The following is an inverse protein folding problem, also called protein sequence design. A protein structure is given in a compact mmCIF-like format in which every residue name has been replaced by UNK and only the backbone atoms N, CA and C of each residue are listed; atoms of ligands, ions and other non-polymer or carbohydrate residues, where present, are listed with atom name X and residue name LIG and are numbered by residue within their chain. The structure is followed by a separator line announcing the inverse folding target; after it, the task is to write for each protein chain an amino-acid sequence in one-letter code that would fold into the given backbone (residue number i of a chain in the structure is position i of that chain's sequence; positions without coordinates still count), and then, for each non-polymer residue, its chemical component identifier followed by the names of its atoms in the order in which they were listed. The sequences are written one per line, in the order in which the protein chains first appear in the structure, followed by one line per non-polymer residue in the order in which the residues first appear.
data_IF_189918522708
#
_entry.id   IF_189918522708
#
_cell.length_a   1.000
_cell.length_b   1.000
_cell.length_c   1.000
_cell.angle_alpha   90.00
_cell.angle_beta   90.00
_cell.angle_gamma   90.00
#
_symmetry.space_group_name_H-M   'P 1'
#
loop_
_entity.id
_entity.type
_entity.pdbx_description
1 polymer ?
#
# COMPACT_ATOMS: atom_id res chain seq x y z
N UNK A 1 -2.13 10.33 -8.55
CA UNK A 1 -2.65 9.40 -8.52
C UNK A 1 -2.81 9.55 -6.12
N UNK A 2 -3.66 10.41 -6.09
CA UNK A 2 -3.39 11.54 -4.41
C UNK A 2 -4.63 10.93 -4.03
N UNK A 3 -5.20 10.27 -4.38
CA UNK A 3 -6.71 10.22 -3.26
C UNK A 3 -6.85 8.55 -2.38
N UNK A 4 -6.02 8.03 -2.97
CA UNK A 4 -5.18 6.40 -1.86
C UNK A 4 -4.56 7.39 -0.61
N UNK A 5 -3.63 8.45 -1.12
CA UNK A 5 -3.35 9.58 0.21
C UNK A 5 -3.87 9.50 1.42
N UNK A 6 -4.94 10.05 0.93
CA UNK A 6 -6.57 11.07 1.80
C UNK A 6 -7.43 9.69 2.37
N UNK A 7 -7.26 8.89 1.67
CA UNK A 7 -8.31 7.64 2.25
C UNK A 7 -7.79 7.25 3.91
N UNK A 8 -8.67 6.64 4.63
CA UNK A 8 -8.70 6.64 6.31
C UNK A 8 -7.51 5.37 6.24
N UNK A 9 -6.16 5.52 7.03
CA UNK A 9 -5.65 4.27 7.51
C UNK A 9 -6.46 3.39 8.48
N UNK A 10 -6.67 2.22 7.84
CA UNK A 10 -6.97 1.11 8.83
C UNK A 10 -5.60 0.90 9.59
N UNK A 11 -4.54 0.63 9.60
CA UNK A 11 -3.22 -0.24 10.22
C UNK A 11 -2.29 0.58 9.62
N UNK A 12 -1.26 0.99 10.38
CA UNK A 12 0.26 1.85 9.93
C UNK A 12 0.90 1.00 11.05
N UNK A 13 2.46 1.50 10.45
CA UNK A 13 3.24 0.57 11.36
C UNK A 13 4.83 1.26 10.88
N UNK A 14 5.60 1.01 11.34
CA UNK A 14 7.14 1.52 11.10
C UNK A 14 8.07 0.11 10.36
N UNK A 15 8.59 0.33 8.99
CA UNK A 15 9.66 -0.40 8.54
C UNK A 15 11.29 -0.13 8.59
N UNK A 16 12.15 -0.75 8.21
CA UNK A 16 13.47 -0.05 8.63
C UNK A 16 13.57 -0.83 7.09
N UNK A 17 13.88 0.83 6.09
CA UNK A 17 14.87 0.84 4.88
C UNK A 17 15.93 -0.13 5.33
N UNK A 18 16.48 -0.69 4.64
CA UNK A 18 18.09 -1.19 4.31
C UNK A 18 18.45 -1.73 6.16
N UNK A 19 17.65 -1.66 7.01
CA UNK A 19 17.72 -2.20 8.27
C UNK A 19 17.75 -0.99 9.19
N UNK A 20 18.04 0.01 8.65
CA UNK A 20 18.59 1.48 9.29
C UNK A 20 17.86 2.40 9.04
N UNK A 21 17.36 2.87 9.06
CA UNK A 21 16.35 4.02 8.40
C UNK A 21 15.03 3.65 8.44
N UNK A 22 14.10 4.59 9.87
CA UNK A 22 12.90 4.22 9.84
C UNK A 22 11.68 5.09 9.33
N UNK A 23 10.89 4.25 8.70
CA UNK A 23 10.02 4.62 7.90
C UNK A 23 9.07 4.53 7.97
N UNK A 24 7.80 5.25 7.19
CA UNK A 24 6.03 4.31 7.98
C UNK A 24 5.68 3.77 6.47
N UNK A 25 4.70 2.90 7.23
CA UNK A 25 4.03 1.87 6.31
C UNK A 25 2.52 1.69 6.81
N UNK A 26 1.54 2.20 6.03
CA UNK A 26 0.31 2.06 6.41
C UNK A 26 -0.67 1.21 5.39
N UNK A 27 -2.09 0.41 5.83
CA UNK A 27 -2.91 0.23 5.03
C UNK A 27 -4.38 1.43 5.03
N UNK A 28 -4.61 1.76 3.83
CA UNK A 28 -5.47 2.12 3.56
C UNK A 28 -7.31 1.18 3.08
N UNK A 29 -7.80 1.16 3.21
CA UNK A 29 -8.99 1.09 2.62
C UNK A 29 -9.89 1.52 1.43
N UNK A 30 -10.30 1.19 0.69
CA UNK A 30 -10.47 1.95 -0.34
C UNK A 30 -11.61 0.60 -1.15
N UNK A 31 -13.05 1.18 -1.76
CA UNK A 31 -13.46 0.81 -2.31
C UNK A 31 -13.87 0.35 -3.87
N UNK A 32 -12.23 0.89 -4.20
CA UNK A 32 -12.15 0.81 -5.78
C UNK A 32 -10.76 -0.12 -6.17
N UNK A 33 -11.08 -1.35 -6.64
CA UNK A 33 -9.55 -1.74 -7.22
C UNK A 33 -9.30 -1.75 -8.22
N UNK A 34 -8.25 -0.75 -8.38
CA UNK A 34 -7.90 -0.15 -9.81
C UNK A 34 -7.15 -1.71 -10.76
N UNK A 35 -7.85 -1.63 -11.90
CA UNK A 35 -6.94 -2.44 -12.45
C UNK A 35 -5.64 -1.88 -13.25
N UNK A 36 -4.83 -2.78 -14.08
CA UNK A 36 -3.79 -2.61 -14.71
C UNK A 36 -3.39 -1.53 -15.94
N UNK A 37 -5.42 -1.38 -16.08
CA UNK A 37 -5.54 -0.69 -17.90
C UNK A 37 -4.20 -1.19 -18.74
N UNK A 38 -3.98 -2.26 -19.09
CA UNK A 38 -3.11 -2.99 -19.96
C UNK A 38 -4.45 -3.82 -21.27
N UNK A 39 -4.22 -3.45 -22.07
CA UNK A 39 -5.89 -4.37 -23.43
C UNK A 39 -5.18 -5.34 -23.63
N UNK A 40 -3.99 -5.86 -22.77
CA UNK A 40 -3.50 -7.25 -23.03
C UNK A 40 -3.91 -8.39 -22.13
N UNK A 41 -3.61 -7.69 -20.79
CA UNK A 41 -4.58 -8.35 -20.23
C UNK A 41 -6.35 -8.94 -19.43
N UNK A 42 -6.39 -10.01 -18.90
CA UNK A 42 -7.87 -10.22 -18.66
C UNK A 42 -8.62 -9.21 -18.09
N UNK A 43 -9.63 -9.12 -18.47
CA UNK A 43 -10.94 -8.17 -18.13
C UNK A 43 -11.16 -8.07 -16.40
N UNK A 44 -10.97 -8.70 -16.03
CA UNK A 44 -10.36 -9.12 -13.93
C UNK A 44 -9.28 -8.81 -13.73
N UNK A 45 -8.51 -8.24 -14.26
CA UNK A 45 -7.25 -7.53 -14.26
C UNK A 45 -6.87 -5.81 -14.61
N UNK A 46 -7.50 -5.77 -15.92
CA UNK A 46 -7.17 -4.53 -16.55
C UNK A 46 -8.10 -3.50 -16.27
N UNK A 47 -9.67 -4.05 -15.85
CA UNK A 47 -10.29 -3.32 -15.77
C UNK A 47 -10.71 -2.09 -14.18
N UNK A 48 -10.95 -1.31 -14.00
CA UNK A 48 -11.58 -0.93 -12.45
C UNK A 48 -12.62 -1.59 -12.07
N UNK A 49 -12.59 -1.89 -10.56
CA UNK A 49 -13.54 -3.27 -10.02
C UNK A 49 -14.10 -2.22 -8.61
N UNK A 50 -15.64 -2.30 -8.47
CA UNK A 50 -15.81 -1.40 -7.68
C UNK A 50 -16.27 -2.64 -6.54
N UNK A 51 -14.92 -2.78 -5.30
CA UNK A 51 -15.37 -3.72 -4.23
C UNK A 51 -14.19 -2.98 -3.44
N UNK A 52 -13.92 -3.59 -2.00
CA UNK A 52 -13.93 -3.39 -0.99
C UNK A 52 -12.50 -4.08 -1.29
N UNK A 53 -11.48 -3.32 -1.05
CA UNK A 53 -9.95 -3.63 -1.27
C UNK A 53 -8.81 -2.81 -0.31
N UNK A 54 -7.83 -3.24 -0.34
CA UNK A 54 -6.87 -2.53 0.87
C UNK A 54 -5.65 -2.37 0.61
N UNK A 55 -4.89 -0.90 0.19
CA UNK A 55 -3.47 -1.01 -0.36
C UNK A 55 -2.68 -0.76 0.55
N UNK A 56 -1.62 -1.22 0.32
CA UNK A 56 -0.35 -0.85 1.33
C UNK A 56 0.36 0.54 0.65
N UNK A 57 0.86 1.19 1.37
CA UNK A 57 1.45 2.42 1.42
C UNK A 57 2.90 2.98 2.29
N UNK A 58 3.84 2.93 1.49
CA UNK A 58 5.01 3.56 2.06
C UNK A 58 6.32 4.30 1.47
N UNK A 59 6.69 5.09 3.14
CA UNK A 59 7.18 6.05 2.46
C UNK A 59 8.70 5.79 2.51
N UNK A 60 9.70 6.78 1.80
CA UNK A 60 11.11 6.16 1.60
C UNK A 60 11.94 7.40 2.26
N UNK A 61 13.18 7.11 2.82
CA UNK A 61 13.66 7.85 3.64
C UNK A 61 14.74 9.31 2.70
N UNK A 62 14.13 9.00 2.19
CA UNK A 62 15.00 10.36 0.74
C UNK A 62 13.55 11.44 0.02
N UNK A 63 12.84 10.55 0.54
CA UNK A 63 11.59 11.50 -0.34
C UNK A 63 11.49 12.87 0.32
N UNK A 64 11.47 13.92 -0.81
CA UNK A 64 11.04 15.19 0.24
C UNK A 64 9.52 15.37 0.83
N UNK A 65 9.76 15.66 2.43
CA UNK A 65 8.54 15.73 3.13
C UNK A 65 7.64 16.65 2.58
N UNK A 66 7.19 16.04 1.56
CA UNK A 66 6.32 17.30 1.44
C UNK A 66 5.39 17.24 -0.51
N UNK A 67 4.37 16.80 -0.85
CA UNK A 67 3.40 16.05 -0.31
C UNK A 67 4.39 14.53 0.04
N UNK A 68 3.72 13.49 1.27
CA UNK A 68 4.51 12.88 1.45
C UNK A 68 4.38 11.61 0.50
N UNK A 69 5.96 11.65 -0.04
CA UNK A 69 5.74 10.37 -1.48
C UNK A 69 5.47 9.40 -0.73
N UNK A 70 3.85 8.64 -0.53
CA UNK A 70 3.53 7.40 -0.74
C UNK A 70 3.74 6.55 -1.91
N UNK A 71 4.96 5.20 -1.78
CA UNK A 71 4.86 4.22 -2.93
C UNK A 71 4.01 3.26 -2.39
N UNK A 72 3.25 2.68 -4.00
CA UNK A 72 2.95 1.50 -3.42
C UNK A 72 3.18 0.35 -3.56
N UNK A 73 2.69 -0.53 -2.19
CA UNK A 73 3.18 -1.65 -1.80
C UNK A 73 2.35 -2.54 -2.77
N UNK A 74 0.79 -2.39 -3.33
CA UNK A 74 0.01 -3.17 -4.21
C UNK A 74 -1.28 -3.19 -3.15
N UNK A 75 -2.22 -4.18 -4.13
CA UNK A 75 -3.84 -4.07 -3.22
C UNK A 75 -3.60 -5.30 -3.16
N UNK A 76 -4.76 -5.63 -2.03
CA UNK A 76 -5.35 -6.70 -1.96
C UNK A 76 -6.47 -6.74 -1.16
N UNK A 77 -7.21 -8.13 -1.08
CA UNK A 77 -8.64 -8.25 -0.97
C UNK A 77 -8.89 -8.35 0.17
N UNK A 78 -7.93 -8.97 1.96
CA UNK A 78 -8.15 -8.62 2.57
C UNK A 78 -7.43 -7.60 3.57
N UNK A 79 -7.53 -7.54 4.80
CA UNK A 79 -6.85 -6.69 5.59
C UNK A 79 -5.49 -7.36 6.01
N UNK A 80 -6.18 -9.09 6.03
CA UNK A 80 -4.38 -9.86 6.38
C UNK A 80 -3.69 -10.55 5.48
N UNK A 81 -4.21 -10.17 4.17
CA UNK A 81 -3.59 -10.29 2.92
C UNK A 81 -2.47 -9.23 2.65
N UNK A 82 -3.28 -7.66 3.00
CA UNK A 82 -2.79 -6.60 3.01
C UNK A 82 -1.19 -6.41 3.52
N UNK A 83 -1.30 -6.84 4.74
CA UNK A 83 -0.57 -7.07 5.71
C UNK A 83 0.72 -8.43 5.37
N UNK A 84 0.30 -9.17 5.05
CA UNK A 84 1.21 -10.49 4.34
C UNK A 84 1.63 -9.74 2.89
N UNK A 85 1.56 -9.11 2.25
CA UNK A 85 2.10 -8.13 0.83
C UNK A 85 2.85 -7.28 1.51
N UNK A 86 2.39 -6.63 2.64
CA UNK A 86 3.20 -5.43 3.33
C UNK A 86 4.82 -5.77 3.74
N UNK A 87 5.01 -7.01 4.49
CA UNK A 87 5.78 -7.58 5.21
C UNK A 87 6.76 -8.51 3.45
N UNK A 88 5.71 -9.03 2.79
CA UNK A 88 6.92 -9.44 1.33
C UNK A 88 7.44 -8.45 0.86
N UNK A 89 7.10 -7.61 0.78
CA UNK A 89 7.46 -6.15 -0.17
C UNK A 89 8.67 -5.62 0.51
N UNK A 90 8.18 -5.37 1.99
CA UNK A 90 9.31 -4.22 2.44
C UNK A 90 10.22 -4.98 4.01
N UNK A 91 9.89 -5.89 3.85
CA UNK A 91 10.78 -7.28 5.06
C UNK A 91 9.95 -7.53 6.33
N UNK A 92 10.19 -8.71 7.12
CA UNK A 92 9.84 -9.04 8.09
C UNK A 92 10.19 -8.27 9.57
N UNK A 93 10.50 -6.91 8.84
CA UNK A 93 10.46 -6.12 9.98
C UNK A 93 9.96 -5.32 10.01
N UNK A 94 8.28 -5.56 9.93
CA UNK A 94 7.20 -4.43 10.04
C UNK A 94 7.23 -4.09 11.53
N UNK A 95 7.25 -3.22 12.32
CA UNK A 95 6.69 -3.29 13.50
C UNK A 95 5.01 -2.41 13.43
N UNK A 96 3.88 -3.34 13.34
CA UNK A 96 3.15 -2.70 13.40
C UNK A 96 2.26 -1.92 14.89
N UNK A 97 1.80 -0.95 14.66
CA UNK A 97 0.73 -0.35 15.59
C UNK A 97 -0.21 -0.79 15.94
N UNK A 98 -0.65 -1.46 17.09
CA UNK A 98 -2.21 -1.99 17.43
C UNK A 98 -3.52 -0.97 18.10
#
# INVERSE_FOLDING_TARGET
MDDLDRLPCIKQGLWFYGGVTCCHVRIVRDQMLHGSHDADDPPELALDRMMDCFYVRYDLPHAPRQPADWHDGGAALSLREAVFLAERRLGPSIHWND
#
